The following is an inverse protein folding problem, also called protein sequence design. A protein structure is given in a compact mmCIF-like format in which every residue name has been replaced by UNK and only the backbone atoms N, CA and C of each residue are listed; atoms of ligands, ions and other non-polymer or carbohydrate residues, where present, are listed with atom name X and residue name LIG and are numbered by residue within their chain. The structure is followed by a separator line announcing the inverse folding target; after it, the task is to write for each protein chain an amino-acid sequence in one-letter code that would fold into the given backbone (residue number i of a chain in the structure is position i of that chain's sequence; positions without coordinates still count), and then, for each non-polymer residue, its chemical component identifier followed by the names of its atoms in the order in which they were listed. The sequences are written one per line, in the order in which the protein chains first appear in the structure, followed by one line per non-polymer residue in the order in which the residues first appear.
data_IF_423090202088
#
_entry.id   IF_423090202088
#
_cell.length_a   1.000
_cell.length_b   1.000
_cell.length_c   1.000
_cell.angle_alpha   90.00
_cell.angle_beta   90.00
_cell.angle_gamma   90.00
#
_symmetry.space_group_name_H-M   'P 1'
#
loop_
_entity.id
_entity.type
_entity.pdbx_description
1 polymer ?
#
# COMPACT_ATOMS: atom_id res chain seq x y z
N UNK A 1 4.82 3.54 10.50
CA UNK A 1 3.98 4.11 9.21
C UNK A 1 3.05 4.56 9.71
N UNK A 2 2.71 5.93 8.93
CA UNK A 2 1.62 7.07 8.96
C UNK A 2 1.05 6.98 7.57
N UNK A 3 -0.18 7.08 7.78
CA UNK A 3 -1.65 6.70 6.68
C UNK A 3 -2.45 8.25 6.90
N UNK A 4 -2.37 9.28 6.05
CA UNK A 4 -3.23 10.16 5.66
C UNK A 4 -4.37 10.23 4.45
N UNK A 5 -5.07 9.33 4.92
CA UNK A 5 -6.44 9.38 4.10
C UNK A 5 -7.83 9.60 4.76
N UNK A 6 -8.96 9.98 3.61
CA UNK A 6 -9.90 9.89 4.53
C UNK A 6 -10.84 8.75 4.32
N UNK A 7 -12.13 8.60 4.71
CA UNK A 7 -12.92 7.21 5.03
C UNK A 7 -13.11 6.64 3.73
N UNK A 8 -12.01 6.00 3.04
CA UNK A 8 -12.13 5.39 1.75
C UNK A 8 -11.55 4.11 1.71
N UNK A 9 -12.15 3.45 0.61
CA UNK A 9 -11.67 1.86 1.14
C UNK A 9 -10.15 1.81 0.96
N UNK A 10 -9.53 2.67 0.56
CA UNK A 10 -7.75 1.88 0.62
C UNK A 10 -7.13 2.30 2.10
N UNK A 11 -7.63 2.75 2.75
CA UNK A 11 -7.78 2.95 4.56
C UNK A 11 -7.35 1.61 4.71
N UNK A 12 -8.70 0.51 5.03
CA UNK A 12 -8.71 -0.56 5.85
C UNK A 12 -7.43 -1.46 4.76
N UNK A 13 -7.46 -1.20 3.42
CA UNK A 13 -6.36 -2.18 2.97
C UNK A 13 -4.84 -1.49 2.85
N UNK A 14 -4.88 -0.53 3.57
CA UNK A 14 -3.30 0.15 4.13
C UNK A 14 -3.47 -0.76 5.84
N UNK A 15 -4.14 -0.11 6.31
CA UNK A 15 -4.07 -0.76 7.68
C UNK A 15 -3.90 -2.28 7.28
N UNK A 16 -4.43 -2.90 7.03
CA UNK A 16 -4.12 -4.52 6.66
C UNK A 16 -2.58 -4.72 6.30
N UNK A 17 -2.26 -4.40 5.44
CA UNK A 17 -0.80 -4.20 4.58
C UNK A 17 -0.16 -3.92 6.39
N UNK A 18 0.06 -3.08 6.50
CA UNK A 18 0.99 -2.13 7.40
C UNK A 18 0.88 -3.40 8.73
N UNK A 19 -0.52 -3.73 9.42
CA UNK A 19 -0.55 -5.03 10.50
C UNK A 19 0.41 -6.30 9.99
N UNK A 20 -0.21 -6.51 8.62
CA UNK A 20 0.76 -7.71 7.67
C UNK A 20 2.00 -7.89 7.94
N UNK A 21 2.54 -6.35 7.41
CA UNK A 21 4.14 -6.23 7.74
C UNK A 21 4.68 -6.04 9.42
N UNK A 22 3.93 -6.39 10.41
CA UNK A 22 4.38 -6.24 12.02
C UNK A 22 4.48 -4.90 12.05
N UNK A 23 4.22 -3.56 11.19
CA UNK A 23 4.38 -2.44 11.74
C UNK A 23 3.19 -1.68 12.42
N UNK A 24 4.14 -0.67 13.27
CA UNK A 24 3.08 -0.41 14.27
C UNK A 24 2.14 1.22 12.65
N UNK A 25 1.08 1.20 13.32
CA UNK A 25 0.22 2.44 12.25
C UNK A 25 -0.36 3.67 13.35
N UNK A 26 0.11 4.95 12.46
CA UNK A 26 -0.48 6.30 13.30
C UNK A 26 -1.19 6.57 11.86
N UNK A 27 -2.43 7.08 12.53
CA UNK A 27 -3.67 8.07 11.52
C UNK A 27 -3.35 9.50 11.64
N UNK A 28 -3.65 10.08 10.19
CA UNK A 28 -3.20 11.39 10.27
C UNK A 28 -4.05 11.61 9.92
N UNK A 29 -5.15 12.74 10.34
CA UNK A 29 -6.01 13.48 9.28
C UNK A 29 -5.36 14.59 8.21
N UNK A 30 -6.22 14.23 7.35
CA UNK A 30 -5.99 15.00 6.17
C UNK A 30 -5.83 16.16 6.11
N UNK A 31 -6.76 16.52 7.51
CA UNK A 31 -7.15 17.68 7.54
C UNK A 31 -6.40 19.02 8.10
N UNK A 32 -4.58 18.23 8.32
CA UNK A 32 -3.76 19.39 9.04
C UNK A 32 -2.89 19.96 8.13
N UNK A 33 -2.87 21.26 9.08
CA UNK A 33 -1.81 21.97 8.32
C UNK A 33 -0.27 21.51 8.25
N UNK A 34 0.42 21.31 6.92
CA UNK A 34 1.86 21.41 6.74
C UNK A 34 2.82 21.34 8.21
N UNK A 35 3.01 22.52 9.00
CA UNK A 35 3.04 22.19 10.10
C UNK A 35 2.60 20.94 11.62
N UNK A 36 1.62 20.89 11.71
CA UNK A 36 0.88 20.02 12.31
C UNK A 36 1.28 18.97 11.93
N UNK A 37 1.14 18.87 10.74
CA UNK A 37 1.94 17.04 9.99
C UNK A 37 3.45 16.91 10.07
N UNK A 38 4.16 17.50 9.92
CA UNK A 38 5.44 17.67 10.16
C UNK A 38 5.96 17.43 11.64
N UNK A 39 5.20 18.30 12.57
CA UNK A 39 5.20 17.99 13.98
C UNK A 39 5.05 16.07 14.35
N UNK A 40 3.97 15.79 13.76
CA UNK A 40 3.49 14.39 13.92
C UNK A 40 4.59 13.44 13.59
N UNK A 41 4.70 14.11 12.36
CA UNK A 41 5.63 13.07 11.21
C UNK A 41 6.95 12.72 11.75
N UNK A 42 7.70 14.05 12.61
CA UNK A 42 8.92 13.62 13.43
C UNK A 42 8.66 12.95 15.09
N UNK A 43 7.64 13.60 15.92
CA UNK A 43 7.60 12.68 16.88
C UNK A 43 7.39 11.28 16.72
N UNK A 44 6.68 10.97 15.77
CA UNK A 44 5.91 9.42 15.77
C UNK A 44 7.44 8.73 14.58
N UNK A 45 8.98 9.22 14.75
CA UNK A 45 9.81 8.63 13.69
C UNK A 45 9.38 8.03 12.28
N UNK A 46 8.42 8.73 11.44
CA UNK A 46 7.72 7.87 10.42
C UNK A 46 8.41 7.67 9.38
N UNK A 47 8.79 6.25 9.21
CA UNK A 47 9.88 6.00 8.16
C UNK A 47 9.05 6.16 6.57
N UNK A 48 7.61 5.68 6.53
CA UNK A 48 7.01 5.63 5.93
C UNK A 48 5.51 6.08 5.97
N UNK A 49 4.89 6.67 4.78
CA UNK A 49 4.10 8.00 4.64
C UNK A 49 2.73 6.90 3.06
N UNK A 50 1.56 6.68 3.96
CA UNK A 50 0.43 6.60 3.08
C UNK A 50 -0.33 7.99 2.71
N UNK A 51 -0.21 8.41 1.63
CA UNK A 51 -1.54 9.48 1.66
C UNK A 51 -2.16 9.70 0.48
N UNK A 52 -3.68 10.44 0.08
CA UNK A 52 -3.89 10.35 -1.01
C UNK A 52 -3.19 11.44 -1.86
N UNK A 53 -3.49 11.70 -3.05
CA UNK A 53 -3.04 12.57 -3.76
C UNK A 53 -3.55 14.06 -4.05
N UNK A 54 -5.00 14.29 -2.82
CA UNK A 54 -5.24 15.26 -3.15
C UNK A 54 -4.75 15.94 -1.57
N UNK A 55 -3.85 15.76 -0.92
CA UNK A 55 -3.44 16.02 0.33
C UNK A 55 -1.98 15.83 0.10
N UNK A 56 -1.24 15.43 -0.90
CA UNK A 56 0.23 14.92 -1.59
C UNK A 56 1.12 16.46 -1.96
N UNK A 57 0.03 18.09 -1.91
CA UNK A 57 0.66 19.17 -1.96
C UNK A 57 0.59 19.97 -0.26
N UNK A 58 -0.16 19.47 0.45
CA UNK A 58 -0.03 19.63 1.97
C UNK A 58 1.52 19.24 2.66
N UNK A 59 1.65 17.90 2.10
CA UNK A 59 2.84 17.33 2.64
C UNK A 59 4.23 17.90 1.44
N UNK A 60 4.40 18.38 0.49
CA UNK A 60 5.18 18.80 -0.44
C UNK A 60 5.20 20.55 0.46
N UNK A 61 4.18 21.36 0.53
CA UNK A 61 4.69 22.50 1.47
C UNK A 61 5.33 22.70 2.49
N UNK A 62 5.92 21.19 3.44
CA UNK A 62 6.28 20.99 4.30
C UNK A 62 7.56 21.47 4.00
N UNK A 63 8.94 21.27 2.30
CA UNK A 63 9.59 21.77 2.00
C UNK A 63 10.47 20.51 2.74
N UNK A 64 10.26 19.86 3.23
CA UNK A 64 11.27 18.66 4.06
C UNK A 64 11.29 17.03 3.80
N UNK A 65 12.48 16.51 3.27
CA UNK A 65 11.78 15.04 3.02
C UNK A 65 12.09 14.08 5.10
N UNK A 66 10.92 14.09 5.47
CA UNK A 66 11.03 13.86 6.84
C UNK A 66 10.84 12.11 6.94
N UNK A 67 9.85 11.95 5.91
CA UNK A 67 10.02 10.48 5.67
C UNK A 67 10.99 9.54 4.21
N UNK A 68 11.42 8.34 4.55
CA UNK A 68 12.17 7.43 3.57
C UNK A 68 11.26 7.54 2.53
N UNK A 69 10.05 6.73 2.55
CA UNK A 69 8.76 6.52 1.35
C UNK A 69 7.87 7.02 1.71
N UNK A 70 7.16 7.51 0.32
CA UNK A 70 5.74 8.44 0.57
C UNK A 70 4.70 7.74 -0.29
N UNK A 71 4.17 6.95 -0.10
CA UNK A 71 3.14 6.14 -1.12
C UNK A 71 1.62 7.18 -1.14
N UNK A 72 1.55 7.30 -2.55
CA UNK A 72 0.73 8.08 -2.97
C UNK A 72 -0.54 7.60 -3.79
N UNK A 73 -1.54 7.33 -2.73
CA UNK A 73 -3.14 7.05 -3.30
C UNK A 73 -3.90 7.60 -4.22
N UNK A 74 -4.35 6.88 -5.40
CA UNK A 74 -5.38 8.04 -5.99
C UNK A 74 -6.54 7.53 -6.06
N UNK A 75 -7.86 8.20 -5.94
CA UNK A 75 -9.52 7.84 -5.93
C UNK A 75 -9.66 6.58 -6.46
N UNK A 76 -9.06 6.81 -8.06
CA UNK A 76 -9.02 5.67 -9.00
C UNK A 76 -8.48 4.26 -9.02
N UNK A 77 -7.67 3.93 -8.20
CA UNK A 77 -6.95 2.99 -7.95
C UNK A 77 -7.44 1.77 -7.73
N UNK A 78 -8.43 1.53 -6.83
CA UNK A 78 -9.21 0.42 -6.36
C UNK A 78 -10.21 0.24 -7.87
N UNK A 79 -10.11 1.38 -8.70
CA UNK A 79 -11.15 0.48 -10.14
C UNK A 79 -10.64 0.06 -11.05
N UNK A 80 -11.21 -0.64 -11.67
CA UNK A 80 -10.40 -1.28 -12.83
C UNK A 80 -9.84 -0.35 -13.95
N UNK A 81 -8.84 -0.79 -14.36
CA UNK A 81 -7.37 0.24 -14.99
C UNK A 81 -8.05 1.14 -16.30
N UNK A 82 -9.13 0.75 -16.61
CA UNK A 82 -9.54 1.62 -17.80
C UNK A 82 -10.62 2.61 -17.08
N UNK A 83 -11.69 2.29 -16.04
CA UNK A 83 -12.04 3.24 -15.04
C UNK A 83 -10.93 4.16 -14.47
N UNK A 84 -10.33 3.48 -13.98
CA UNK A 84 -9.28 4.29 -12.80
C UNK A 84 -8.74 5.65 -14.05
N UNK A 85 -8.59 5.10 -14.94
CA UNK A 85 -7.94 6.29 -15.86
C UNK A 85 -8.99 7.24 -16.32
N UNK A 86 -9.91 7.13 -16.71
CA UNK A 86 -10.76 7.93 -16.63
C UNK A 86 -11.39 8.75 -15.63
N UNK A 87 -11.70 7.61 -14.64
CA UNK A 87 -12.12 8.93 -13.06
C UNK A 87 -10.41 9.79 -12.96
N UNK A 88 -9.59 9.34 -13.25
CA UNK A 88 -7.96 10.03 -12.74
C UNK A 88 -8.30 11.27 -13.62
N UNK A 89 -8.86 11.26 -14.69
CA UNK A 89 -8.38 12.01 -16.04
C UNK A 89 -9.69 12.98 -15.68
N UNK A 90 -11.16 12.45 -15.28
CA UNK A 90 -12.08 13.60 -14.67
C UNK A 90 -11.68 14.40 -13.75
N UNK A 91 -11.02 13.86 -12.14
CA UNK A 91 -10.89 14.13 -11.24
C UNK A 91 -10.23 15.43 -11.13
N UNK A 92 -9.01 15.16 -12.67
CA UNK A 92 -7.64 16.32 -12.59
C UNK A 92 -8.43 17.39 -13.71
N UNK A 93 -9.16 17.05 -14.50
CA UNK A 93 -9.83 18.12 -15.61
C UNK A 93 -11.00 18.57 -14.94
N UNK A 94 -12.01 18.19 -14.71
CA UNK A 94 -13.14 18.48 -14.87
C UNK A 94 -13.26 19.18 -12.89
N UNK A 95 -12.81 18.19 -11.75
CA UNK A 95 -12.89 19.16 -10.19
C UNK A 95 -11.52 19.82 -9.46
N UNK A 96 -10.85 19.84 -10.31
CA UNK A 96 -9.66 20.72 -9.88
C UNK A 96 -8.94 20.12 -8.65
N UNK A 97 -9.41 18.78 -7.75
CA UNK A 97 -9.53 18.52 -6.43
C UNK A 97 -7.69 18.12 -6.72
N UNK A 98 -7.41 17.70 -7.60
CA UNK A 98 -5.63 17.48 -7.51
C UNK A 98 -4.65 18.52 -7.85
N UNK A 99 -4.45 18.99 -6.97
CA UNK A 99 -3.04 20.14 -7.16
C UNK A 99 -1.92 19.49 -7.60
N UNK A 100 -1.55 20.03 -8.70
CA UNK A 100 -0.09 19.80 -9.01
C UNK A 100 1.12 19.54 -7.57
N UNK A 101 1.88 18.39 -7.72
CA UNK A 101 2.73 18.00 -6.18
C UNK A 101 3.85 17.44 -6.85
N UNK A 102 4.97 17.74 -6.46
CA UNK A 102 6.51 17.45 -7.01
C UNK A 102 6.63 16.73 -5.30
N UNK A 103 6.55 15.03 -5.22
CA UNK A 103 7.24 14.07 -4.12
C UNK A 103 8.38 13.65 -4.74
N UNK A 104 9.18 13.48 -4.50
CA UNK A 104 10.64 12.51 -5.18
C UNK A 104 10.87 11.51 -4.57
N UNK A 105 10.97 10.49 -5.18
CA UNK A 105 10.59 9.14 -5.17
C UNK A 105 9.49 8.79 -4.45
N UNK A 106 8.27 9.02 -4.84
CA UNK A 106 7.30 8.49 -4.59
C UNK A 106 6.10 7.28 -5.03
N UNK A 107 5.92 6.31 -4.98
CA UNK A 107 5.05 4.87 -5.03
C UNK A 107 4.00 5.37 -5.54
N UNK A 108 3.03 4.85 -6.63
CA UNK A 108 1.74 4.86 -6.63
C UNK A 108 1.16 3.26 -5.74
N UNK A 109 0.40 3.68 -4.97
CA UNK A 109 -0.22 2.51 -4.15
C UNK A 109 -0.63 1.57 -5.19
N UNK A 110 -1.17 1.51 -6.23
CA UNK A 110 -1.46 0.35 -6.90
C UNK A 110 0.13 -0.53 -7.55
N UNK A 111 0.96 0.23 -7.66
CA UNK A 111 2.34 -0.29 -8.01
C UNK A 111 2.65 -0.82 -7.08
N UNK A 112 2.44 -0.51 -5.59
CA UNK A 112 3.07 -1.02 -4.28
C UNK A 112 1.41 -2.71 -4.30
N UNK A 113 0.40 -1.95 -4.23
CA UNK A 113 -0.37 -3.58 -4.61
C UNK A 113 0.34 -4.50 -5.54
N UNK A 114 0.50 -3.98 -6.57
CA UNK A 114 0.93 -4.80 -7.54
C UNK A 114 2.27 -6.10 -7.13
N UNK A 115 3.19 -5.31 -6.55
CA UNK A 115 4.42 -5.46 -6.02
C UNK A 115 3.96 -6.74 -5.34
N UNK A 116 3.04 -6.25 -4.25
CA UNK A 116 2.69 -7.45 -2.79
C UNK A 116 2.10 -8.38 -3.55
N UNK A 117 1.14 -8.28 -4.46
CA UNK A 117 -0.01 -9.47 -4.88
C UNK A 117 1.27 -10.61 -5.75
N UNK A 118 2.04 -9.93 -6.40
CA UNK A 118 3.88 -10.75 -7.04
C UNK A 118 4.05 -11.49 -5.86
N UNK A 119 4.52 -10.82 -4.91
CA UNK A 119 5.34 -11.25 -3.84
C UNK A 119 4.65 -12.11 -2.93
N UNK A 120 3.50 -12.13 -2.55
CA UNK A 120 2.69 -13.03 -1.77
C UNK A 120 2.15 -14.24 -2.82
N UNK A 121 1.84 -14.05 -4.56
CA UNK A 121 2.13 -15.16 -5.10
C UNK A 121 3.16 -16.40 -5.28
N UNK A 122 4.03 -15.60 -5.01
CA UNK A 122 5.42 -16.35 -4.95
C UNK A 122 5.34 -16.93 -3.76
N UNK A 123 5.15 -16.11 -2.16
CA UNK A 123 5.55 -17.21 -0.75
C UNK A 123 4.25 -18.54 -0.84
N UNK A 124 3.33 -18.18 -1.53
CA UNK A 124 1.76 -19.08 -1.35
C UNK A 124 2.44 -20.02 -2.51
N UNK A 125 3.04 -20.22 -3.66
CA UNK A 125 3.36 -20.99 -4.80
C UNK A 125 4.92 -21.86 -3.56
N UNK A 126 5.20 -21.42 -2.87
CA UNK A 126 6.32 -22.01 -2.17
C UNK A 126 5.72 -22.92 -0.63
N UNK A 127 5.01 -22.06 0.04
CA UNK A 127 4.19 -22.93 0.66
C UNK A 127 3.70 -23.95 -0.03
N UNK A 128 2.65 -24.14 -1.23
CA UNK A 128 2.45 -24.84 -1.59
C UNK A 128 3.22 -26.04 -1.85
N UNK A 129 3.86 -25.87 -2.78
CA UNK A 129 5.27 -27.08 -3.07
C UNK A 129 6.19 -27.76 -1.86
N UNK A 130 5.89 -26.87 -0.84
CA UNK A 130 6.89 -27.21 0.37
C UNK A 130 5.76 -27.92 1.20
N UNK A 131 4.25 -28.16 1.51
CA UNK A 131 3.39 -28.70 1.79
C UNK A 131 3.34 -30.15 1.11
N UNK A 132 2.95 -29.77 -0.34
CA UNK A 132 3.14 -31.00 -1.35
C UNK A 132 4.34 -32.11 -0.67
N UNK A 133 5.31 -31.80 -1.00
CA UNK A 133 6.81 -32.06 -0.59
C UNK A 133 6.62 -32.97 1.08
N UNK A 134 6.32 -31.77 1.87
CA UNK A 134 6.20 -32.54 3.11
C UNK A 134 4.89 -33.93 2.93
N UNK A 135 4.11 -33.99 2.24
CA UNK A 135 3.14 -34.41 1.88
C UNK A 135 3.38 -36.19 1.34
N UNK A 136 4.71 -35.63 -0.08
CA UNK A 136 5.22 -36.71 -0.36
C UNK A 136 6.38 -38.02 0.57
N UNK A 137 7.25 -36.55 1.19
CA UNK A 137 7.91 -37.34 1.90
C UNK A 137 7.27 -38.29 3.31
N UNK A 138 6.28 -37.66 3.28
CA UNK A 138 5.72 -38.22 4.73
C UNK A 138 4.95 -39.60 4.51
N UNK A 139 3.96 -39.40 2.80
CA UNK A 139 3.94 -40.93 1.98
C UNK A 139 5.07 -41.77 2.31
N UNK A 140 5.40 -41.04 1.30
CA UNK A 140 6.87 -42.68 1.53
C UNK A 140 7.55 -42.95 2.64
N UNK A 141 7.98 -42.46 4.02
CA UNK A 141 8.04 -42.87 5.07
C UNK A 141 7.28 -43.56 6.03
N UNK A 142 5.70 -43.61 5.12
CA UNK A 142 4.87 -44.71 5.87
C UNK A 142 4.34 -45.90 4.61
N UNK A 143 5.56 -45.99 4.00
CA UNK A 143 5.11 -47.17 3.35
C UNK A 143 4.11 -47.46 2.11
N UNK A 144 3.42 -46.35 2.08
CA UNK A 144 2.20 -46.24 0.95
C UNK A 144 2.59 -46.55 -0.18
N UNK A 145 2.62 -47.98 -0.77
CA UNK A 145 2.20 -48.33 -2.29
C UNK A 145 1.41 -47.62 -2.82
N UNK A 146 1.73 -46.82 -4.10
CA UNK A 146 0.68 -46.25 -4.85
C UNK A 146 -0.56 -47.02 -4.97
N UNK A 147 -1.69 -47.05 -5.04
CA UNK A 147 -3.03 -47.75 -5.30
C UNK A 147 -3.59 -47.00 -6.47
N UNK A 148 -3.75 -47.48 -7.65
CA UNK A 148 -3.74 -46.90 -8.59
C UNK A 148 -5.50 -47.40 -9.04
N UNK A 149 -6.80 -46.29 -8.45
CA UNK A 149 -8.10 -46.03 -9.00
C UNK A 149 -7.75 -44.58 -9.97
#
# INVERSE_FOLDING_TARGET
MAVMMPNILQLPVAVLGVLRAGMTLVNVNPLYTSKELSHQLTDSDTKVLILLENFAKTYEDIGQDLVDHVVVASMGDMMSPLKGFIVNAVVRHVKKMVPAYHIKGSVKFKKAMNLFLLKAINVLTISASMMSLYFNIRAVRRGWRKVPC
#
